data_IF_761606319865
#
_entry.id   IF_761606319865
#
_cell.length_a   1.000
_cell.length_b   1.000
_cell.length_c   1.000
_cell.angle_alpha   90.00
_cell.angle_beta   90.00
_cell.angle_gamma   90.00
#
_symmetry.space_group_name_H-M   'P 1'
#
loop_
_entity.id
_entity.type
_entity.pdbx_description
1 polymer ?
#
# COMPACT_ATOMS: atom_id res chain seq x y z
N UNK A 1 -49.32 -13.49 16.86
CA UNK A 1 -48.47 -14.25 16.75
C UNK A 1 -47.21 -13.13 15.94
N UNK A 2 -46.16 -12.56 16.73
CA UNK A 2 -45.10 -12.00 16.23
C UNK A 2 -44.13 -13.14 15.92
N UNK A 3 -43.73 -13.05 14.82
CA UNK A 3 -42.57 -14.15 13.52
C UNK A 3 -41.67 -13.47 14.08
N UNK A 4 -40.22 -14.24 14.24
CA UNK A 4 -39.22 -13.83 14.48
C UNK A 4 -38.54 -13.78 13.34
N UNK A 5 -38.15 -12.59 13.22
CA UNK A 5 -37.20 -12.35 11.76
C UNK A 5 -35.70 -13.00 12.17
N UNK A 6 -35.39 -14.16 11.31
CA UNK A 6 -34.20 -14.94 11.33
C UNK A 6 -33.16 -13.54 11.06
N UNK A 7 -32.16 -13.43 11.63
CA UNK A 7 -31.23 -12.66 10.94
C UNK A 7 -31.24 -13.51 9.35
N UNK A 8 -30.39 -12.36 8.48
CA UNK A 8 -30.29 -13.32 7.36
C UNK A 8 -28.94 -13.75 7.21
N UNK A 9 -28.67 -15.06 6.54
CA UNK A 9 -26.86 -15.48 6.92
C UNK A 9 -25.91 -14.55 6.58
N UNK A 10 -24.59 -14.95 7.00
CA UNK A 10 -23.54 -13.78 6.82
C UNK A 10 -23.64 -14.07 5.25
N UNK A 11 -23.10 -13.33 4.48
CA UNK A 11 -22.35 -13.64 2.98
C UNK A 11 -21.15 -14.13 3.57
N UNK A 12 -20.61 -15.21 2.72
CA UNK A 12 -18.89 -15.72 3.05
C UNK A 12 -18.27 -14.70 2.50
N UNK A 13 -17.21 -14.77 3.30
CA UNK A 13 -16.16 -13.77 3.44
C UNK A 13 -15.60 -13.97 2.07
N UNK A 14 -15.00 -12.57 1.70
CA UNK A 14 -15.04 -12.61 0.33
C UNK A 14 -13.40 -13.43 -0.31
N UNK A 15 -13.18 -14.29 -1.30
CA UNK A 15 -12.43 -15.14 -1.72
C UNK A 15 -11.29 -13.91 -1.90
N UNK A 16 -9.89 -15.11 -1.57
CA UNK A 16 -8.86 -14.14 -1.90
C UNK A 16 -8.42 -13.60 -3.60
N UNK A 17 -8.04 -12.57 -3.81
CA UNK A 17 -7.53 -12.47 -5.41
C UNK A 17 -7.68 -10.53 -5.36
N UNK A 18 -7.53 -10.76 -6.63
CA UNK A 18 -7.49 -8.91 -7.63
C UNK A 18 -8.92 -8.29 -7.17
N UNK A 19 -8.71 -6.87 -6.86
CA UNK A 19 -9.99 -6.43 -6.78
C UNK A 19 -9.80 -4.73 -7.08
N UNK A 20 -10.96 -4.27 -7.93
CA UNK A 20 -10.98 -2.99 -7.73
C UNK A 20 -11.87 -2.64 -6.77
N UNK A 21 -11.61 -0.82 -6.18
CA UNK A 21 -12.62 -0.42 -5.71
C UNK A 21 -12.71 1.33 -5.36
N UNK A 22 -13.26 1.98 -5.10
CA UNK A 22 -13.64 3.43 -5.32
C UNK A 22 -12.97 4.17 -3.88
N UNK A 23 -12.25 5.15 -3.97
CA UNK A 23 -11.88 6.08 -2.99
C UNK A 23 -13.19 6.56 -2.25
N UNK A 24 -14.24 6.41 -2.11
CA UNK A 24 -15.59 7.01 -1.48
C UNK A 24 -15.05 8.37 -0.85
N UNK A 25 -15.50 9.69 -1.31
CA UNK A 25 -15.45 11.01 -0.45
C UNK A 25 -14.36 11.52 -0.97
N UNK A 26 -13.21 10.99 -2.05
CA UNK A 26 -12.15 11.45 -2.37
C UNK A 26 -12.54 12.54 -3.62
N UNK A 27 -11.88 13.76 -3.86
CA UNK A 27 -12.25 14.63 -4.53
C UNK A 27 -11.54 13.84 -5.92
N UNK A 28 -12.67 13.66 -7.21
CA UNK A 28 -12.40 12.92 -7.99
C UNK A 28 -11.24 13.22 -9.00
N UNK A 29 -10.23 12.74 -9.25
CA UNK A 29 -9.41 12.70 -10.34
C UNK A 29 -9.44 13.69 -11.42
N UNK A 30 -8.98 14.43 -11.92
CA UNK A 30 -8.83 15.54 -12.61
C UNK A 30 -9.68 15.14 -14.17
N UNK A 31 -10.25 14.32 -14.23
CA UNK A 31 -11.26 13.41 -15.61
C UNK A 31 -12.42 13.21 -14.50
N UNK A 32 -12.88 14.05 -13.23
CA UNK A 32 -14.37 14.05 -12.54
C UNK A 32 -14.88 12.91 -12.51
N UNK A 33 -14.43 11.27 -12.70
CA UNK A 33 -14.54 10.28 -11.66
C UNK A 33 -14.19 9.81 -10.45
N UNK A 34 -14.79 8.48 -9.59
CA UNK A 34 -14.75 8.18 -8.92
C UNK A 34 -13.25 7.54 -8.99
N UNK A 35 -12.11 7.88 -7.88
CA UNK A 35 -10.88 7.15 -7.96
C UNK A 35 -11.07 5.58 -7.58
N UNK A 36 -10.37 4.68 -9.30
CA UNK A 36 -10.63 3.52 -8.59
C UNK A 36 -9.00 2.62 -8.47
N UNK A 37 -9.17 2.13 -7.37
CA UNK A 37 -7.85 1.40 -6.69
C UNK A 37 -8.20 0.29 -6.85
N UNK A 38 -6.60 -0.26 -7.58
CA UNK A 38 -6.21 -2.03 -7.51
C UNK A 38 -5.94 -2.23 -6.60
N UNK A 39 -6.12 -3.47 -6.07
CA UNK A 39 -5.72 -4.15 -4.60
C UNK A 39 -6.07 -6.04 -5.00
N UNK A 40 -4.77 -6.16 -3.68
CA UNK A 40 -4.76 -7.68 -3.75
C UNK A 40 -4.97 -7.99 -2.30
N UNK A 41 -6.29 -8.73 -2.51
CA UNK A 41 -6.87 -9.15 -0.79
C UNK A 41 -6.63 -10.78 -0.95
N UNK A 42 -6.20 -10.98 0.50
CA UNK A 42 -5.69 -12.20 1.17
C UNK A 42 -6.70 -12.87 2.15
N UNK A 43 -7.55 -13.75 1.52
CA UNK A 43 -8.05 -14.06 3.05
C UNK A 43 -7.54 -14.87 3.89
N UNK A 44 -7.94 -14.77 5.68
CA UNK A 44 -7.36 -15.01 6.30
C UNK A 44 -7.42 -16.86 6.58
N UNK A 45 -6.50 -17.30 6.12
CA UNK A 45 -6.80 -18.96 6.33
C UNK A 45 -7.35 -19.72 7.70
N UNK A 46 -7.72 -19.02 8.59
CA UNK A 46 -8.31 -19.52 9.60
C UNK A 46 -9.13 -18.69 10.62
N UNK A 47 -9.90 -18.48 11.41
CA UNK A 47 -10.11 -17.77 12.22
C UNK A 47 -9.46 -16.63 12.19
N UNK A 48 -10.64 -15.48 12.00
CA UNK A 48 -10.13 -14.06 11.56
C UNK A 48 -9.53 -13.02 13.04
N UNK A 49 -8.58 -12.78 13.12
CA UNK A 49 -7.47 -12.46 14.04
C UNK A 49 -7.57 -10.67 13.78
N UNK A 50 -8.03 -10.28 13.22
CA UNK A 50 -7.77 -8.67 12.31
C UNK A 50 -7.54 -8.44 11.21
N UNK A 51 -7.44 -7.20 10.65
CA UNK A 51 -7.28 -6.75 9.20
C UNK A 51 -5.59 -6.26 9.01
N UNK A 52 -4.81 -6.53 8.00
CA UNK A 52 -4.05 -5.35 7.95
C UNK A 52 -3.82 -5.39 6.91
N UNK A 53 -3.36 -3.47 6.82
CA UNK A 53 -3.15 -3.01 5.33
C UNK A 53 -1.91 -2.80 5.28
N UNK A 54 -1.30 -2.90 4.01
CA UNK A 54 -0.20 -3.17 3.76
C UNK A 54 -0.09 -1.86 2.67
N UNK A 55 0.81 -0.68 3.17
CA UNK A 55 0.69 0.35 2.85
C UNK A 55 1.86 0.29 1.94
N UNK A 56 2.18 0.36 -0.06
CA UNK A 56 3.45 0.07 -0.01
C UNK A 56 4.17 1.09 -0.60
N UNK A 57 5.65 1.56 -0.43
CA UNK A 57 6.32 2.46 -0.69
C UNK A 57 5.71 2.89 -2.02
N UNK A 58 6.23 4.10 -2.54
CA UNK A 58 6.05 4.65 -4.31
C UNK A 58 7.61 4.20 -4.96
N UNK A 59 6.93 5.01 -5.98
CA UNK A 59 8.66 5.03 -7.09
C UNK A 59 9.18 3.68 -7.01
N UNK A 60 10.54 3.63 -7.69
CA UNK A 60 11.55 2.58 -7.14
C UNK A 60 11.22 1.77 -6.24
N UNK A 61 11.32 2.32 -5.15
CA UNK A 61 10.92 1.65 -3.56
C UNK A 61 9.52 0.34 -3.81
N UNK A 62 8.61 0.62 -4.54
CA UNK A 62 7.64 -0.19 -4.84
C UNK A 62 7.88 -1.44 -5.52
N UNK A 63 8.70 -1.08 -7.08
CA UNK A 63 9.00 -2.19 -7.53
C UNK A 63 9.87 -3.14 -6.91
N UNK A 64 10.99 -2.71 -5.79
CA UNK A 64 11.50 -3.32 -4.83
C UNK A 64 10.67 -4.13 -3.98
N UNK A 65 10.07 -3.46 -3.42
CA UNK A 65 9.23 -3.96 -2.17
C UNK A 65 8.03 -5.36 -2.29
N UNK A 66 7.82 -5.05 -3.84
CA UNK A 66 6.72 -6.38 -3.95
C UNK A 66 6.72 -7.54 -3.78
N UNK A 67 7.65 -8.21 -3.81
CA UNK A 67 8.41 -9.60 -3.40
C UNK A 67 8.12 -9.79 -2.18
N UNK A 68 9.18 -9.05 -1.34
CA UNK A 68 8.74 -9.02 -0.07
C UNK A 68 7.28 -8.41 0.35
N UNK A 69 6.97 -7.66 0.07
CA UNK A 69 5.43 -7.70 0.96
C UNK A 69 4.40 -8.61 0.18
N UNK A 70 4.10 -8.93 -1.04
CA UNK A 70 3.64 -10.04 -0.96
C UNK A 70 3.67 -11.02 0.02
N UNK A 71 5.23 -11.42 0.43
CA UNK A 71 5.26 -13.04 1.29
C UNK A 71 4.81 -12.47 2.58
N UNK A 72 4.87 -10.90 2.92
CA UNK A 72 4.29 -10.61 3.64
C UNK A 72 2.93 -10.73 4.08
N UNK A 73 2.39 -10.72 3.13
CA UNK A 73 0.62 -10.41 2.93
C UNK A 73 0.18 -12.18 3.27
N UNK A 74 0.94 -12.59 2.81
CA UNK A 74 0.80 -14.32 2.96
C UNK A 74 0.89 -14.79 3.98
N UNK A 75 2.16 -14.47 4.73
CA UNK A 75 2.61 -15.11 6.12
C UNK A 75 1.13 -14.46 6.92
N UNK A 76 0.84 -13.35 7.06
CA UNK A 76 -0.11 -12.28 7.78
C UNK A 76 -1.58 -13.53 7.48
N UNK A 77 -1.78 -13.68 6.13
CA UNK A 77 -2.97 -14.57 5.70
C UNK A 77 -2.82 -15.94 6.87
N UNK A 78 -1.93 -16.65 6.47
CA UNK A 78 -1.60 -17.88 7.49
C UNK A 78 -1.64 -17.99 8.73
N UNK A 79 -1.16 -16.22 9.04
CA UNK A 79 -1.21 -15.99 10.70
C UNK A 79 -2.95 -15.83 11.42
N UNK A 80 -3.42 -15.51 10.14
CA UNK A 80 -5.29 -15.91 10.76
C UNK A 80 -5.69 -14.18 10.72
N UNK A 81 -4.71 -13.27 9.51
CA UNK A 81 -5.06 -11.73 9.60
C UNK A 81 -5.93 -12.07 7.92
N UNK A 82 -6.69 -11.00 7.98
CA UNK A 82 -6.96 -10.68 6.31
C UNK A 82 -6.19 -9.25 6.25
N UNK A 83 -5.57 -9.70 4.57
CA UNK A 83 -5.10 -8.59 4.25
C UNK A 83 -5.27 -8.36 3.27
N UNK A 84 -5.16 -6.30 3.07
CA UNK A 84 -5.29 -5.91 1.26
C UNK A 84 -3.83 -5.36 1.52
N UNK A 85 -3.57 -5.55 0.01
CA UNK A 85 -2.57 -4.75 -0.55
C UNK A 85 -2.81 -3.97 -1.56
N UNK A 86 -2.17 -2.81 -1.78
CA UNK A 86 -3.06 -1.97 -2.75
C UNK A 86 -2.27 -0.83 -3.51
N UNK A 87 -3.09 -0.37 -4.90
CA UNK A 87 -2.28 0.47 -5.67
C UNK A 87 -2.66 2.09 -4.80
N UNK A 88 -1.19 2.95 -4.70
CA UNK A 88 -2.18 4.56 -4.55
C UNK A 88 -2.69 4.95 -6.03
N UNK A 89 -3.85 6.08 -6.15
CA UNK A 89 -3.86 6.77 -6.60
C UNK A 89 -2.45 7.15 -7.62
N UNK A 90 -2.66 7.16 -8.96
CA UNK A 90 -2.02 7.20 -10.33
C UNK A 90 -0.37 6.15 -9.83
N UNK A 91 -0.30 4.99 -9.42
CA UNK A 91 0.41 4.22 -9.09
C UNK A 91 -0.11 2.77 -9.85
N UNK A 92 0.94 1.75 -9.91
CA UNK A 92 0.27 0.52 -10.38
C UNK A 92 -0.84 0.28 -11.30
N UNK A 93 -1.90 -0.43 -10.90
CA UNK A 93 -2.83 -0.57 -11.40
C UNK A 93 -3.81 0.51 -11.09
N UNK A 94 -3.92 1.85 -10.16
CA UNK A 94 -4.81 2.04 -9.90
C UNK A 94 -4.78 3.05 -11.17
N UNK A 95 -6.30 3.88 -10.55
CA UNK A 95 -6.32 4.90 -11.58
C UNK A 95 -5.60 6.20 -11.54
N UNK A 96 -5.98 7.13 -12.17
CA UNK A 96 -5.01 8.73 -12.53
C UNK A 96 -3.17 7.94 -12.77
N UNK A 97 -2.93 9.38 -12.40
CA UNK A 97 -1.42 9.25 -13.07
C UNK A 97 -0.66 10.20 -12.59
N UNK A 98 0.63 9.77 -12.45
CA UNK A 98 2.13 10.75 -12.24
C UNK A 98 1.83 12.06 -11.99
N UNK A 99 1.05 12.77 -12.69
CA UNK A 99 1.36 14.44 -13.04
C UNK A 99 -0.30 15.02 -12.51
N UNK A 100 -1.20 13.71 -11.65
CA UNK A 100 -2.37 14.83 -11.31
C UNK A 100 -1.72 15.83 -9.78
N UNK A 101 -2.97 16.54 -9.95
CA UNK A 101 -2.58 17.51 -8.59
C UNK A 101 -2.72 16.62 -7.28
N UNK A 102 -2.24 17.23 -6.13
CA UNK A 102 -2.78 16.86 -4.74
C UNK A 102 -2.37 15.29 -4.27
N UNK A 103 -1.41 14.94 -4.86
CA UNK A 103 -1.06 13.47 -4.76
C UNK A 103 -0.71 13.11 -3.46
N UNK A 104 -0.12 13.34 -2.80
CA UNK A 104 0.03 13.38 -1.30
C UNK A 104 -1.24 13.09 -0.64
N UNK A 105 -2.19 14.37 -0.87
CA UNK A 105 -3.70 14.07 -0.22
C UNK A 105 -4.28 12.70 -0.64
N UNK A 106 -4.50 12.71 -2.05
CA UNK A 106 -5.26 11.35 -2.70
C UNK A 106 -4.53 10.45 -1.99
N UNK A 107 -2.98 9.85 -1.61
CA UNK A 107 -2.56 8.94 -1.24
C UNK A 107 -3.34 8.76 0.23
N UNK A 108 -3.08 9.51 1.17
CA UNK A 108 -3.63 9.51 2.23
C UNK A 108 -4.98 9.29 2.32
N UNK A 109 -6.19 10.02 1.41
CA UNK A 109 -7.63 9.57 1.02
C UNK A 109 -7.65 7.99 0.75
N UNK A 110 -7.00 7.52 -0.63
CA UNK A 110 -6.68 6.16 -0.91
C UNK A 110 -6.31 5.26 0.45
N UNK A 111 -5.42 5.35 0.92
CA UNK A 111 -5.03 4.35 2.42
C UNK A 111 -6.63 4.20 3.54
N UNK A 112 -7.43 5.68 4.09
CA UNK A 112 -8.48 5.45 4.11
C UNK A 112 -9.69 4.63 3.46
N UNK A 113 -9.71 4.96 2.52
CA UNK A 113 -10.56 3.84 1.68
C UNK A 113 -10.38 2.21 1.67
N UNK A 114 -9.17 2.57 1.70
CA UNK A 114 -8.43 0.53 1.41
C UNK A 114 -8.69 -0.07 3.04
N UNK A 115 -8.48 0.81 3.71
CA UNK A 115 -8.48 0.19 5.70
C UNK A 115 -9.98 0.31 5.33
N UNK A 116 -11.18 1.04 4.96
CA UNK A 116 -12.52 0.66 5.10
C UNK A 116 -13.04 -0.44 4.25
N UNK A 117 -12.15 -0.35 2.67
CA UNK A 117 -13.02 -1.89 2.09
C UNK A 117 -11.91 -3.12 2.63
N UNK A 118 -10.99 -3.14 3.55
CA UNK A 118 -10.65 -4.08 4.08
C UNK A 118 -11.47 -4.41 5.47
N UNK A 119 -12.14 -3.90 6.20
CA UNK A 119 -13.35 -3.71 6.82
C UNK A 119 -14.54 -4.71 6.19
N UNK A 120 -14.98 -3.73 5.26
CA UNK A 120 -15.83 -4.78 4.81
C UNK A 120 -15.69 -6.02 4.07
N UNK A 121 -14.31 -6.10 3.37
CA UNK A 121 -14.10 -7.71 2.75
C UNK A 121 -14.64 -8.53 4.25
N UNK A 122 -13.38 -7.97 4.85
CA UNK A 122 -12.79 -9.14 6.23
C UNK A 122 -13.94 -9.67 7.02
N UNK A 123 -14.90 -8.65 7.26
CA UNK A 123 -15.77 -7.93 8.59
C UNK A 123 -14.79 -7.81 10.25
N UNK A 124 -13.30 -7.21 9.74
CA UNK A 124 -12.19 -7.19 10.84
C UNK A 124 -12.57 -6.14 11.87
N UNK A 125 -13.11 -6.42 13.16
CA UNK A 125 -13.38 -4.89 14.08
C UNK A 125 -12.07 -4.31 14.24
N UNK A 126 -10.97 -4.93 13.57
CA UNK A 126 -9.95 -4.05 13.94
C UNK A 126 -8.80 -4.37 13.01
N UNK A 127 -7.96 -3.07 12.31
CA UNK A 127 -7.20 -2.96 11.35
C UNK A 127 -6.12 -2.18 11.62
N UNK A 128 -4.96 -2.87 11.46
CA UNK A 128 -3.36 -2.01 11.67
C UNK A 128 -3.21 -2.65 10.13
N UNK A 129 -2.05 -1.43 10.00
CA UNK A 129 -1.11 -1.82 8.77
C UNK A 129 0.53 -1.58 9.22
N UNK A 130 0.87 -2.08 7.84
CA UNK A 130 2.21 -2.10 7.60
C UNK A 130 2.45 -1.38 6.64
N UNK A 131 3.42 -0.26 6.96
CA UNK A 131 3.78 0.52 5.45
C UNK A 131 5.54 0.65 5.21
N UNK A 132 6.33 0.55 4.55
CA UNK A 132 7.75 0.51 4.16
C UNK A 132 8.01 1.69 3.72
N UNK A 133 9.08 2.44 3.60
CA UNK A 133 9.24 3.73 3.59
C UNK A 133 8.56 4.45 3.71
N UNK A 134 8.16 5.44 2.66
CA UNK A 134 7.34 6.30 2.51
C UNK A 134 5.16 5.98 2.61
N UNK A 135 5.15 4.50 2.36
CA UNK A 135 4.34 3.73 3.11
C UNK A 135 4.01 3.64 4.75
N UNK A 136 5.07 3.81 5.09
CA UNK A 136 5.00 3.69 6.62
C UNK A 136 4.87 5.37 6.93
N UNK A 137 5.61 6.28 6.53
CA UNK A 137 4.91 7.59 7.14
C UNK A 137 3.57 7.76 6.69
N UNK A 138 3.19 7.40 4.94
CA UNK A 138 1.78 7.81 5.40
C UNK A 138 0.86 7.23 5.78
N UNK A 139 1.12 6.08 6.38
CA UNK A 139 0.50 4.90 7.59
C UNK A 139 0.21 5.60 9.36
N UNK A 140 1.48 6.54 9.14
CA UNK A 140 1.57 6.88 10.77
C UNK A 140 0.83 7.99 10.51
N UNK A 141 0.49 9.03 9.09
CA UNK A 141 0.15 10.27 9.19
C UNK A 141 -1.51 10.39 9.21
N UNK A 142 -2.14 9.05 8.91
CA UNK A 142 -3.57 8.99 8.16
C UNK A 142 -3.76 7.67 9.51
N UNK A 143 -3.03 7.77 10.50
CA UNK A 143 -3.28 6.42 11.50
C UNK A 143 -5.25 6.53 12.27
N UNK A 144 -5.23 7.76 12.43
CA UNK A 144 -6.24 8.46 12.81
C UNK A 144 -7.39 8.51 12.10
N UNK A 145 -7.12 8.83 11.22
CA UNK A 145 -8.15 9.29 9.73
C UNK A 145 -9.03 7.76 9.26
N UNK A 146 -7.52 6.80 9.24
CA UNK A 146 -7.99 5.80 9.08
C UNK A 146 -8.28 4.58 9.80
N UNK A 147 -8.16 5.05 10.70
CA UNK A 147 -9.17 3.97 11.78
C UNK A 147 -8.08 2.71 12.61
N UNK A 148 -7.01 3.30 12.18
CA UNK A 148 -5.90 2.47 12.85
C UNK A 148 -5.20 1.81 13.83
N UNK A 149 -5.57 0.66 14.15
CA UNK A 149 -5.42 0.41 15.86
C UNK A 149 -3.57 0.23 16.14
N UNK A 150 -3.14 -0.71 15.26
CA UNK A 150 -1.65 -0.86 15.24
C UNK A 150 -1.01 -0.38 14.31
N UNK A 151 0.27 0.23 14.22
CA UNK A 151 0.67 0.76 12.70
C UNK A 151 2.30 -0.46 13.16
N UNK A 152 3.18 -0.60 11.90
CA UNK A 152 4.60 -1.31 11.36
C UNK A 152 4.83 -0.28 10.58
N UNK A 153 5.71 0.64 11.03
CA UNK A 153 6.80 1.48 10.44
C UNK A 153 7.92 1.14 10.10
N UNK A 154 8.20 0.19 8.61
CA UNK A 154 9.14 0.06 8.26
C UNK A 154 10.14 0.70 7.32
N UNK A 155 11.27 1.00 8.32
CA UNK A 155 12.00 2.42 7.36
C UNK A 155 11.59 3.29 6.70
N UNK A 156 10.32 3.96 7.69
CA UNK A 156 9.86 5.08 7.46
C UNK A 156 10.23 6.06 7.98
N UNK A 157 9.69 7.55 7.55
CA UNK A 157 10.23 8.88 7.65
C UNK A 157 9.61 9.47 8.61
N UNK A 158 10.12 10.39 9.83
CA UNK A 158 8.94 11.10 10.45
C UNK A 158 8.44 12.20 9.53
N UNK A 159 9.70 12.87 8.20
CA UNK A 159 9.24 13.92 7.43
C UNK A 159 9.32 13.63 5.72
N UNK A 160 8.26 13.88 5.09
CA UNK A 160 8.12 13.39 3.18
C UNK A 160 9.41 14.29 2.95
N UNK A 161 9.99 15.44 3.52
CA UNK A 161 11.10 15.97 3.11
C UNK A 161 12.31 14.78 2.90
N UNK A 162 13.00 14.14 4.33
CA UNK A 162 13.36 13.42 4.51
C UNK A 162 13.79 12.41 3.47
N UNK A 163 12.15 11.72 2.92
CA UNK A 163 12.40 10.75 1.68
C UNK A 163 12.72 11.41 0.41
N UNK A 164 12.15 12.76 0.28
CA UNK A 164 12.78 13.19 -0.81
C UNK A 164 14.15 13.30 -1.35
N UNK A 165 14.72 14.12 -0.19
CA UNK A 165 16.46 13.71 -0.02
C UNK A 165 16.52 12.49 -0.23
N UNK A 166 16.46 11.36 0.26
CA UNK A 166 16.88 10.27 0.17
C UNK A 166 16.87 9.43 -1.29
N UNK A 167 15.61 9.62 -1.66
CA UNK A 167 15.33 9.37 -2.77
C UNK A 167 16.80 9.66 -3.91
N UNK A 168 16.62 11.55 -4.05
CA UNK A 168 17.06 11.67 -4.94
C UNK A 168 18.68 11.92 -4.59
N UNK A 169 18.93 11.35 -3.82
CA UNK A 169 20.52 11.35 -3.26
C UNK A 169 20.79 10.19 -3.64
N UNK A 170 20.03 8.72 -3.39
CA UNK A 170 19.95 7.77 -4.15
C UNK A 170 19.91 7.67 -5.62
N UNK A 171 19.39 8.11 -6.15
CA UNK A 171 19.42 7.97 -7.85
C UNK A 171 20.18 8.76 -8.09
N UNK A 172 21.07 10.10 -7.65
CA UNK A 172 22.39 10.83 -8.52
C UNK A 172 23.67 9.59 -7.79
N UNK A 173 23.31 9.35 -6.67
CA UNK A 173 24.65 7.79 -6.45
C UNK A 173 24.75 6.81 -7.72
N UNK A 174 23.21 6.33 -7.74
CA UNK A 174 23.51 5.28 -8.62
C UNK A 174 24.05 5.99 -10.23
N UNK A 175 23.35 6.81 -10.97
CA UNK A 175 23.92 7.13 -11.84
C UNK A 175 25.35 7.62 -12.02
N UNK A 176 25.94 7.94 -11.23
CA UNK A 176 27.36 8.38 -10.95
C UNK A 176 28.21 7.20 -10.83
N UNK A 177 27.58 5.92 -10.74
CA UNK A 177 28.19 4.12 -10.41
C UNK A 177 27.93 3.69 -11.47
N UNK A 178 26.73 4.20 -12.32
CA UNK A 178 26.10 3.41 -13.68
C UNK A 178 25.90 4.08 -14.72
N UNK A 179 26.80 4.98 -15.15
CA UNK A 179 26.79 6.08 -16.37
C UNK A 179 26.16 5.16 -17.37
N UNK A 180 26.02 4.03 -18.21
CA UNK A 180 25.85 3.57 -19.28
C UNK A 180 24.32 3.14 -18.86
N UNK A 181 23.83 2.90 -17.75
CA UNK A 181 22.57 2.30 -17.48
C UNK A 181 21.50 3.66 -17.72
N UNK A 182 21.77 4.59 -17.71
CA UNK A 182 21.65 6.09 -17.76
C UNK A 182 21.77 6.89 -18.99
N UNK A 183 21.98 5.87 -20.25
CA UNK A 183 22.86 6.71 -21.09
C UNK A 183 21.67 7.91 -21.80
N UNK A 184 20.65 7.96 -21.80
CA UNK A 184 19.15 8.84 -22.21
C UNK A 184 19.92 10.23 -21.90
N UNK A 185 20.30 10.60 -20.77
CA UNK A 185 20.80 12.02 -19.59
C UNK A 185 19.66 11.90 -18.81
N UNK A 186 19.83 12.72 -18.21
CA UNK A 186 18.49 13.42 -17.14
C UNK A 186 17.27 13.85 -17.81
N UNK A 187 15.84 13.15 -18.17
CA UNK A 187 14.87 14.08 -18.60
C UNK A 187 14.94 15.13 -17.90
N UNK A 188 15.52 16.24 -18.49
CA UNK A 188 15.26 17.78 -17.60
C UNK A 188 13.75 17.30 -18.36
N UNK A 189 13.39 17.73 -17.37
CA UNK A 189 11.31 17.25 -17.21
C UNK A 189 11.23 18.77 -16.88
N UNK A 190 10.78 19.91 -17.53
CA UNK A 190 10.30 20.99 -16.87
C UNK A 190 9.14 20.72 -15.98
N UNK A 191 8.43 19.87 -15.78
CA UNK A 191 7.63 19.14 -14.21
C UNK A 191 7.72 19.02 -13.22
N UNK A 192 9.21 17.91 -13.08
CA UNK A 192 9.64 18.00 -11.89
C UNK A 192 10.98 17.07 -12.16
N UNK A 193 11.31 16.20 -10.66
CA UNK A 193 12.24 15.33 -10.38
C UNK A 193 11.85 13.78 -11.15
N UNK A 194 12.83 13.51 -11.90
CA UNK A 194 12.49 11.98 -12.88
C UNK A 194 13.66 11.16 -11.64
N UNK A 195 12.71 9.77 -10.74
CA UNK A 195 13.86 9.00 -9.73
C UNK A 195 13.42 8.03 -10.73
N UNK A 196 14.77 7.17 -10.75
CA UNK A 196 14.61 5.40 -11.55
C UNK A 196 13.04 5.73 -12.91
N UNK A 197 13.12 6.48 -13.35
CA UNK A 197 12.14 6.39 -14.23
C UNK A 197 10.65 6.93 -13.92
N UNK A 198 10.23 7.07 -12.58
CA UNK A 198 8.75 7.66 -11.90
C UNK A 198 9.28 9.24 -11.69
N UNK A 199 7.96 10.04 -12.25
CA UNK A 199 7.66 11.54 -12.26
C UNK A 199 7.47 11.80 -10.61
N UNK A 200 8.22 12.56 -10.31
CA UNK A 200 7.86 13.56 -8.92
C UNK A 200 7.90 15.12 -9.57
N UNK A 201 6.66 15.16 -9.61
CA UNK A 201 6.09 16.64 -10.03
C UNK A 201 6.82 17.69 -9.41
N UNK A 202 7.23 18.65 -9.56
CA UNK A 202 6.84 19.92 -8.56
C UNK A 202 5.85 20.14 -7.59
N UNK A 203 4.72 19.99 -7.61
CA UNK A 203 3.73 19.63 -7.38
C UNK A 203 3.80 18.91 -6.03
N UNK A 204 4.35 17.44 -6.45
CA UNK A 204 4.24 16.33 -5.20
C UNK A 204 4.97 16.31 -4.72
N UNK A 205 6.38 16.98 -4.96
CA UNK A 205 7.42 17.43 -4.13
C UNK A 205 7.20 18.57 -3.21
N UNK A 206 6.78 19.54 -3.82
CA UNK A 206 6.38 20.43 -2.14
C UNK A 206 5.50 19.61 -1.48
N UNK A 207 4.52 18.81 -1.89
CA UNK A 207 3.66 18.25 -1.00
C UNK A 207 4.53 17.48 -0.24
N UNK A 208 5.17 16.42 -0.49
CA UNK A 208 5.55 15.38 0.25
C UNK A 208 6.65 16.66 1.23
N UNK A 209 7.12 17.37 0.62
CA UNK A 209 8.51 18.55 1.88
C UNK A 209 7.36 19.02 2.76
N UNK A 210 6.08 18.72 2.72
CA UNK A 210 4.97 19.70 3.72
C UNK A 210 4.41 18.40 4.87
N UNK A 211 4.71 17.22 4.33
CA UNK A 211 4.51 16.33 4.69
C UNK A 211 5.41 15.96 6.17
N UNK A 212 4.80 16.08 7.07
CA UNK A 212 5.23 15.82 8.64
C UNK A 212 3.99 14.93 9.76
N UNK A 213 4.44 13.82 9.91
CA UNK A 213 3.86 12.89 10.88
C UNK A 213 3.42 13.66 11.82
N UNK A 214 4.25 14.41 12.78
CA UNK A 214 4.17 15.31 13.73
C UNK A 214 3.20 16.07 13.72
N UNK A 215 2.90 16.59 12.86
CA UNK A 215 1.97 16.98 12.52
C UNK A 215 0.38 16.95 12.44
N UNK A 216 0.53 15.50 12.13
CA UNK A 216 -0.92 14.64 12.47
C UNK A 216 -1.45 14.38 14.05
N UNK A 217 -2.58 14.92 14.27
CA UNK A 217 -3.43 14.32 15.25
C UNK A 217 -3.13 12.58 15.53
N UNK A 218 -2.64 11.92 16.68
CA UNK A 218 -2.77 10.93 17.04
C UNK A 218 -4.21 10.66 18.14
N UNK A 219 -4.98 10.30 17.87
CA UNK A 219 -6.21 10.52 18.85
C UNK A 219 -5.62 8.71 20.14
N UNK A 220 -5.72 9.53 21.19
CA UNK A 220 -5.38 8.70 22.04
C UNK A 220 -6.31 7.88 22.66
N UNK A 221 -5.98 6.82 23.50
CA UNK A 221 -7.56 5.73 24.28
C UNK A 221 -8.46 6.23 24.68
N UNK A 222 -8.50 7.38 24.89
CA UNK A 222 -9.39 8.28 26.03
C UNK A 222 -10.86 8.35 25.18
N UNK A 223 -10.88 8.26 23.52
CA UNK A 223 -11.89 8.80 22.98
C UNK A 223 -12.47 7.47 22.46
N UNK A 224 -12.56 6.42 22.79
CA UNK A 224 -13.38 5.59 22.70
C UNK A 224 -12.90 3.91 21.37
N UNK A 225 -13.41 2.63 22.07
CA UNK A 225 -13.15 1.69 21.05
C UNK A 225 -12.74 1.39 19.79
N UNK A 226 -12.80 2.37 18.74
CA UNK A 226 -12.58 2.38 17.10
C UNK A 226 -11.75 3.83 16.64
N UNK A 227 -10.48 3.50 16.56
CA UNK A 227 -9.81 4.25 15.47
C UNK A 227 -8.92 5.29 16.45
N UNK A 228 -8.51 4.47 17.20
CA UNK A 228 -7.37 4.97 18.59
C UNK A 228 -5.58 4.05 17.74
N UNK A 229 -4.82 5.13 17.47
CA UNK A 229 -3.48 4.24 17.44
C UNK A 229 -3.26 3.61 18.98
N UNK A 230 -2.92 2.38 18.96
CA UNK A 230 -2.55 1.91 20.78
C UNK A 230 -1.18 1.33 20.56
N UNK A 231 -0.64 0.70 19.48
CA UNK A 231 0.85 0.74 19.51
C UNK A 231 1.29 0.44 18.17
N UNK A 232 2.51 0.77 18.22
CA UNK A 232 3.69 1.10 16.86
C UNK A 232 4.91 0.30 17.20
N UNK A 233 5.12 -0.38 16.01
CA UNK A 233 6.69 -0.59 15.91
C UNK A 233 7.27 -0.08 14.62
N UNK A 234 8.56 0.79 15.28
CA UNK A 234 9.21 0.73 14.21
C UNK A 234 10.44 0.07 13.82
N UNK A 235 10.27 -0.51 12.67
CA UNK A 235 11.62 -1.45 12.43
C UNK A 235 12.43 -0.88 11.24
N UNK A 236 13.85 -1.09 11.64
CA UNK A 236 14.85 -0.62 10.75
C UNK A 236 16.20 -1.77 10.99
N UNK A 237 16.89 -1.15 10.35
CA UNK A 237 18.54 -2.15 10.07
C UNK A 237 19.78 -1.40 10.39
N UNK A 238 19.37 0.46 11.40
CA UNK A 238 20.17 1.63 11.51
C UNK A 238 20.60 2.19 10.48
N UNK A 239 19.94 2.56 9.56
CA UNK A 239 19.96 3.45 8.31
C UNK A 239 18.22 4.17 8.90
N UNK A 240 18.95 5.72 8.47
CA UNK A 240 17.78 6.36 8.58
C UNK A 240 17.66 6.68 9.99
N UNK A 241 17.97 6.52 11.38
CA UNK A 241 18.38 6.89 12.93
C UNK A 241 17.81 7.81 12.95
N UNK A 242 18.03 9.13 12.79
CA UNK A 242 17.91 9.96 12.89
C UNK A 242 16.09 10.31 12.42
N UNK A 243 15.58 9.88 11.70
CA UNK A 243 14.08 9.92 10.95
C UNK A 243 13.26 8.96 12.23
N UNK A 244 13.99 8.17 12.56
CA UNK A 244 13.63 6.86 13.33
C UNK A 244 13.16 7.58 15.11
N UNK A 245 14.77 8.20 14.91
CA UNK A 245 14.69 8.95 16.52
C UNK A 245 13.11 10.13 16.49
N UNK A 246 13.37 10.77 15.84
CA UNK A 246 12.20 11.50 15.40
C UNK A 246 11.20 11.29 15.84
N UNK A 247 10.72 9.89 15.27
CA UNK A 247 9.06 9.32 14.89
C UNK A 247 9.37 9.04 16.63
N UNK A 248 9.85 8.33 17.13
CA UNK A 248 10.13 7.66 18.48
C UNK A 248 9.97 9.09 19.44
N UNK A 249 10.50 10.09 19.80
CA UNK A 249 10.54 11.11 20.21
C UNK A 249 8.89 11.87 20.36
N UNK A 250 7.93 11.93 18.96
CA UNK A 250 6.82 12.27 18.71
C UNK A 250 6.09 11.53 19.53
N UNK A 251 6.18 10.22 18.80
CA UNK A 251 5.11 9.16 19.23
C UNK A 251 5.32 9.14 21.12
N UNK A 252 6.30 9.76 21.75
CA UNK A 252 6.39 9.13 22.93
C UNK A 252 5.58 10.80 24.06
N UNK A 253 6.27 12.15 22.99
CA UNK A 253 5.53 12.94 23.75
C UNK A 253 3.70 13.27 22.83
N UNK A 254 3.64 12.03 22.26
CA UNK A 254 1.71 12.18 21.91
C UNK A 254 1.20 10.99 22.90
N UNK A 255 2.45 10.53 24.00
CA UNK A 255 1.62 9.43 25.18
C UNK A 255 1.61 8.40 24.59
N UNK A 256 2.10 7.94 23.13
CA UNK A 256 2.33 6.38 22.71
C UNK A 256 3.90 5.81 23.18
N UNK A 257 3.94 4.62 23.81
CA UNK A 257 5.04 3.85 23.67
C UNK A 257 5.78 2.76 22.56
N UNK A 258 6.17 3.42 21.49
CA UNK A 258 6.59 3.25 20.57
C UNK A 258 7.51 1.77 20.67
N UNK A 259 7.49 0.60 19.97
CA UNK A 259 8.91 -0.69 20.13
C UNK A 259 9.26 -0.31 19.01
N UNK A 260 10.78 -0.83 19.22
CA UNK A 260 11.64 -0.31 17.86
C UNK A 260 12.19 -2.07 18.22
N UNK A 261 12.12 -2.42 16.86
CA UNK A 261 13.37 -3.52 16.75
C UNK A 261 13.95 -3.18 15.28
N UNK A 262 15.45 -3.59 15.83
CA UNK A 262 16.39 -3.31 14.52
C UNK A 262 16.92 -4.73 13.78
N UNK A 263 16.80 -5.03 12.17
CA UNK A 263 16.67 -6.10 11.65
C UNK A 263 18.17 -5.81 11.14
N UNK A 264 19.23 -6.22 11.18
CA UNK A 264 20.86 -6.03 9.92
C UNK A 264 20.00 -6.49 8.21
N UNK A 265 20.03 -5.28 7.89
CA UNK A 265 19.66 -5.91 6.09
C UNK A 265 18.13 -5.87 6.13
N UNK A 266 17.70 -5.47 6.71
CA UNK A 266 15.93 -6.10 6.59
C UNK A 266 15.40 -4.90 5.42
N UNK A 267 16.39 -3.84 5.13
CA UNK A 267 16.21 -3.02 3.98
C UNK A 267 17.15 -3.23 2.75
N UNK A 268 17.80 -4.61 2.47
CA UNK A 268 18.44 -5.05 1.82
C UNK A 268 17.99 -5.02 0.04
N UNK A 269 16.70 -5.27 0.14
CA UNK A 269 15.42 -5.26 -0.90
C UNK A 269 15.44 -3.98 -1.35
N UNK A 270 15.58 -3.11 -0.29
CA UNK A 270 15.44 -1.87 -1.50
C UNK A 270 16.56 -1.41 -2.68
N UNK A 271 17.71 -1.73 -2.31
CA UNK A 271 19.35 -1.73 -2.42
C UNK A 271 19.18 -2.23 -3.50
N UNK A 272 18.89 -4.00 -3.53
CA UNK A 272 19.62 -5.01 -4.96
C UNK A 272 18.76 -4.80 -5.57
N UNK A 273 19.00 -5.37 -6.68
CA UNK A 273 18.34 -5.33 -8.13
C UNK A 273 17.41 -6.86 -8.05
N UNK A 274 15.48 -6.72 -8.28
CA UNK A 274 14.95 -7.58 -7.63
C UNK A 274 15.31 -9.18 -7.89
N UNK A 275 15.78 -9.31 -8.92
CA UNK A 275 16.23 -10.82 -8.88
C UNK A 275 17.14 -11.34 -8.32
N UNK A 276 18.04 -10.65 -7.40
CA UNK A 276 19.02 -11.08 -6.68
C UNK A 276 18.72 -10.63 -5.50
N UNK A 277 17.59 -9.91 -5.04
CA UNK A 277 17.32 -9.61 -3.56
C UNK A 277 16.44 -10.84 -3.00
N UNK A 278 16.95 -10.90 -1.54
CA UNK A 278 17.25 -12.35 -0.78
C UNK A 278 15.75 -11.37 0.23
N UNK A 279 14.91 -11.83 0.31
CA UNK A 279 13.82 -11.65 1.21
C UNK A 279 13.77 -11.87 2.75
N UNK A 280 13.64 -10.73 3.77
CA UNK A 280 13.87 -10.15 4.95
C UNK A 280 13.41 -11.31 6.03
N UNK A 281 13.94 -12.38 6.04
CA UNK A 281 12.96 -13.28 6.70
C UNK A 281 12.66 -13.33 8.19
N UNK A 282 13.76 -12.68 8.84
CA UNK A 282 13.41 -12.29 9.93
C UNK A 282 12.82 -11.02 10.60
N UNK A 283 12.75 -10.04 9.48
CA UNK A 283 11.89 -8.61 9.76
C UNK A 283 10.46 -9.49 9.54
N UNK A 284 10.30 -10.27 8.29
CA UNK A 284 9.20 -10.62 7.92
C UNK A 284 8.69 -10.98 9.12
N UNK A 285 9.45 -12.68 9.70
CA UNK A 285 8.69 -12.83 10.97
C UNK A 285 8.71 -12.04 11.93
N UNK A 286 9.52 -11.36 12.57
CA UNK A 286 9.23 -10.45 13.74
C UNK A 286 8.13 -9.41 13.78
N UNK A 287 7.70 -9.58 12.69
CA UNK A 287 6.37 -8.34 12.15
C UNK A 287 4.94 -9.19 12.36
N UNK A 288 5.18 -10.33 11.97
CA UNK A 288 4.59 -11.21 11.88
C UNK A 288 4.10 -11.51 13.42
N UNK A 289 4.71 -11.74 13.95
CA UNK A 289 5.08 -11.80 15.61
C UNK A 289 4.46 -10.79 16.52
N UNK A 290 4.79 -9.81 16.03
CA UNK A 290 4.47 -8.89 16.65
C UNK A 290 2.71 -8.56 16.69
N UNK A 291 2.14 -8.52 15.15
CA UNK A 291 0.96 -8.81 15.09
C UNK A 291 0.15 -9.58 15.79
N UNK A 292 0.73 -10.46 15.95
CA UNK A 292 0.20 -11.70 16.41
C UNK A 292 -0.24 -12.07 17.68
N UNK A 293 0.92 -11.16 18.97
CA UNK A 293 1.48 -11.36 20.05
C UNK A 293 -0.12 -11.23 21.16
N UNK A 294 -0.96 -9.91 20.46
CA UNK A 294 -2.37 -9.59 21.37
C UNK A 294 -3.26 -9.91 20.31
N UNK A 295 -3.38 -10.69 19.09
CA UNK A 295 -4.34 -10.49 18.27
C UNK A 295 -5.44 -11.90 18.79
N UNK A 296 -6.58 -12.01 19.36
CA UNK A 296 -7.29 -12.70 19.52
C UNK A 296 -8.02 -13.31 18.80
N UNK A 297 -8.83 -14.08 18.28
CA UNK A 297 -9.89 -14.85 17.26
C UNK A 297 -10.75 -13.90 17.79
N UNK A 298 -11.50 -12.94 16.79
CA UNK A 298 -12.87 -11.65 17.12
C UNK A 298 -13.83 -12.38 16.47
N UNK A 299 -15.04 -11.85 16.64
CA UNK A 299 -16.03 -11.94 16.04
C UNK A 299 -16.21 -11.10 15.04
N UNK A 300 -16.93 -11.70 13.92
CA UNK A 300 -17.01 -10.63 12.38
C UNK A 300 -18.00 -10.07 12.88
N UNK A 301 -17.75 -8.74 12.52
CA UNK A 301 -18.66 -7.57 12.02
C UNK A 301 -19.53 -7.46 11.19
N UNK A 302 -20.57 -7.38 11.17
CA UNK A 302 -22.03 -7.34 10.14
C UNK A 302 -20.97 -6.30 8.82
N UNK A 303 -20.59 -7.18 7.55
CA UNK A 303 -19.83 -6.80 6.69
C UNK A 303 -21.41 -6.13 5.98
N UNK A 304 -20.91 -4.45 6.11
CA UNK A 304 -21.85 -3.46 5.32
C UNK A 304 -21.68 -3.85 3.74
N UNK A 305 -22.67 -3.96 2.73
CA UNK A 305 -22.67 -4.45 1.67
C UNK A 305 -21.54 -3.31 0.77
N UNK A 306 -20.05 -3.43 0.81
CA UNK A 306 -19.34 -2.69 -0.28
C UNK A 306 -19.37 -3.41 -1.57
N UNK A 307 -19.47 -2.09 -2.64
CA UNK A 307 -19.44 -2.31 -3.97
C UNK A 307 -18.16 -2.67 -4.13
N UNK A 308 -17.94 -4.23 -4.39
CA UNK A 308 -16.66 -4.24 -5.57
C UNK A 308 -17.02 -3.24 -6.85
N UNK A 309 -16.38 -2.82 -7.31
CA UNK A 309 -15.78 -2.22 -8.54
C UNK A 309 -15.52 -4.17 -9.56
N UNK A 310 -16.57 -4.38 -10.36
CA UNK A 310 -16.43 -5.32 -10.97
C UNK A 310 -15.38 -5.18 -12.41
N UNK A 311 -15.08 -3.88 -12.68
CA UNK A 311 -14.66 -3.25 -13.85
C UNK A 311 -13.36 -2.09 -13.14
N UNK A 312 -12.46 -1.93 -13.65
CA UNK A 312 -11.49 -0.87 -12.86
C UNK A 312 -11.37 0.03 -14.16
N UNK A 313 -10.29 0.90 -14.11
CA UNK A 313 -10.30 2.10 -14.89
C UNK A 313 -10.69 1.73 -16.76
N UNK A 314 -11.05 2.67 -17.22
CA UNK A 314 -11.69 2.25 -18.86
C UNK A 314 -12.28 1.18 -18.99
N UNK A 315 -12.67 0.46 -17.80
CA UNK A 315 -13.38 -1.23 -18.01
C UNK A 315 -12.56 -2.03 -18.28
N UNK A 316 -11.62 -1.60 -17.55
CA UNK A 316 -10.69 -2.81 -17.27
C UNK A 316 -11.15 -4.19 -16.01
N UNK A 317 -10.49 -5.35 -16.66
CA UNK A 317 -11.36 -6.61 -15.73
C UNK A 317 -10.04 -7.23 -15.04
N UNK A 318 -9.69 -7.27 -14.28
CA UNK A 318 -8.42 -8.31 -13.14
C UNK A 318 -8.99 -9.76 -13.52
N UNK A 319 -8.11 -10.80 -13.76
CA UNK A 319 -8.25 -11.83 -14.05
C UNK A 319 -7.29 -12.51 -13.87
N UNK A 320 -7.79 -13.98 -13.01
CA UNK A 320 -6.90 -14.82 -12.35
C UNK A 320 -7.01 -16.33 -13.74
N UNK A 321 -6.45 -16.65 -13.91
CA UNK A 321 -6.35 -18.20 -14.97
C UNK A 321 -5.24 -19.00 -14.30
N UNK A 322 -5.09 -19.77 -15.61
CA UNK A 322 -3.93 -20.98 -15.61
C UNK A 322 -5.09 -22.14 -14.40
N UNK A 323 -4.64 -23.47 -14.69
CA UNK A 323 -4.72 -24.50 -14.06
C UNK A 323 -4.70 -24.39 -12.08
N UNK A 324 -3.86 -23.87 -11.56
CA UNK A 324 -3.88 -23.38 -10.06
C UNK A 324 -4.37 -21.97 -10.21
N UNK A 325 -4.64 -21.04 -10.86
CA UNK A 325 -5.21 -20.19 -10.67
C UNK A 325 -4.27 -19.44 -10.34
N UNK A 326 -2.69 -19.32 -10.57
CA UNK A 326 -1.67 -18.82 -10.04
C UNK A 326 -0.97 -17.62 -11.04
N UNK A 327 -1.71 -17.45 -12.27
CA UNK A 327 -1.68 -16.33 -13.61
C UNK A 327 -2.96 -15.48 -12.91
N UNK A 328 -1.75 -14.22 -13.14
CA UNK A 328 -2.97 -13.21 -13.06
C UNK A 328 -2.68 -12.10 -14.28
N UNK A 329 -3.49 -11.63 -14.85
CA UNK A 329 -3.41 -10.45 -16.06
C UNK A 329 -4.83 -9.67 -15.95
N UNK A 330 -4.84 -8.13 -16.40
CA UNK A 330 -5.34 -7.52 -16.63
C UNK A 330 -6.21 -7.23 -18.34
N UNK A 331 -7.30 -7.57 -18.41
CA UNK A 331 -8.53 -7.33 -19.50
C UNK A 331 -8.78 -5.89 -20.09
N UNK A 332 -7.93 -5.13 -20.43
CA UNK A 332 -8.32 -4.10 -21.43
C UNK A 332 -9.81 -4.11 -22.32
N UNK A 333 -10.75 -3.92 -22.62
CA UNK A 333 -11.31 -3.96 -23.96
C UNK A 333 -11.16 -2.82 -24.71
N UNK A 334 -11.48 -3.05 -26.12
CA UNK A 334 -11.34 -1.60 -26.79
C UNK A 334 -11.91 -0.64 -26.72
N UNK A 335 -11.18 0.89 -26.54
CA UNK A 335 -11.78 1.93 -25.71
C UNK A 335 -13.20 2.67 -27.28
N UNK A 336 -12.94 1.85 -28.61
CA UNK A 336 -13.59 2.24 -29.90
C UNK A 336 -14.51 0.85 -29.91
N UNK A 337 -15.77 1.44 -30.47
CA UNK A 337 -16.31 -0.50 -30.69
C UNK A 337 -15.78 -0.27 -32.44
N UNK A 338 -15.10 -1.63 -32.55
CA UNK A 338 -14.42 -1.97 -33.52
C UNK A 338 -15.14 -2.19 -35.16
N UNK A 339 -16.85 -2.26 -34.66
CA UNK A 339 -18.01 -2.85 -35.33
C UNK A 339 -17.59 -4.32 -35.79
N UNK A 340 -16.60 -5.36 -35.70
CA UNK A 340 -16.47 -6.63 -35.67
C UNK A 340 -15.31 -7.10 -34.56
N UNK A 341 -15.45 -8.35 -34.21
CA UNK A 341 -14.37 -9.07 -33.53
C UNK A 341 -13.23 -9.07 -34.02
N UNK A 342 -11.96 -8.64 -33.16
CA UNK A 342 -10.91 -7.95 -33.20
C UNK A 342 -10.05 -9.07 -32.54
N UNK A 343 -8.95 -9.79 -32.89
CA UNK A 343 -8.72 -10.80 -32.00
C UNK A 343 -7.43 -9.98 -31.29
N UNK A 344 -7.48 -10.91 -29.85
CA UNK A 344 -7.22 -10.19 -28.73
C UNK A 344 -5.40 -9.89 -29.03
N UNK A 345 -5.03 -9.38 -28.43
CA UNK A 345 -3.26 -8.94 -28.35
C UNK A 345 -3.28 -9.56 -26.59
N UNK A 346 -2.09 -10.49 -26.88
CA UNK A 346 -2.20 -11.10 -25.12
C UNK A 346 -0.36 -10.29 -25.57
N UNK A 347 -0.19 -9.20 -24.07
CA UNK A 347 0.92 -8.40 -24.11
C UNK A 347 1.35 -9.43 -22.45
N UNK A 348 3.04 -10.45 -23.11
CA UNK A 348 3.19 -10.79 -21.62
C UNK A 348 4.56 -10.17 -21.27
N UNK A 349 4.67 -9.78 -19.93
CA UNK A 349 5.30 -9.00 -19.11
C UNK A 349 6.66 -10.06 -19.04
N UNK A 350 8.33 -9.28 -19.36
CA UNK A 350 9.26 -9.93 -18.97
C UNK A 350 9.66 -10.77 -17.58
N UNK A 351 9.33 -11.87 -17.03
CA UNK A 351 10.04 -12.21 -15.86
C UNK A 351 10.52 -11.62 -14.95
N UNK A 352 11.48 -10.93 -15.23
CA UNK A 352 12.41 -9.77 -14.47
C UNK A 352 11.67 -8.28 -14.18
N UNK A 353 11.03 -7.92 -14.97
CA UNK A 353 10.27 -6.96 -15.11
C UNK A 353 8.92 -6.75 -14.29
N UNK A 354 8.94 -5.90 -13.37
CA UNK A 354 7.57 -5.46 -12.97
C UNK A 354 6.43 -4.99 -14.13
N UNK A 355 5.28 -4.97 -13.94
CA UNK A 355 4.56 -4.27 -14.76
C UNK A 355 4.17 -2.60 -14.13
N UNK A 356 4.88 -2.65 -12.92
CA UNK A 356 4.85 -1.22 -12.38
C UNK A 356 5.81 -0.34 -12.83
N UNK A 357 4.90 1.00 -13.01
CA UNK A 357 6.64 2.14 -13.59
C UNK A 357 6.97 2.13 -14.24
N UNK A 358 7.72 2.41 -15.12
CA UNK A 358 8.51 2.95 -16.17
C UNK A 358 8.19 1.49 -17.41
N UNK A 359 8.00 0.46 -17.08
CA UNK A 359 8.04 -0.57 -17.60
C UNK A 359 6.30 -1.01 -17.48
N UNK A 360 5.61 -0.19 -17.61
CA UNK A 360 3.84 -0.30 -17.53
C UNK A 360 3.95 -0.01 -19.36
N UNK A 361 3.99 -1.00 -19.78
CA UNK A 361 3.30 -1.00 -21.24
C UNK A 361 1.91 -1.21 -21.28
N UNK A 362 1.42 -0.10 -21.94
CA UNK A 362 -0.15 -0.05 -22.45
C UNK A 362 -0.29 1.18 -23.70
#
# INVERSE_FOLDING_TARGET
MAGRIEPAPHAPPAASGPLYFCALGAPASGAGGPRELFGWYHASAGPLRGGVLVCNPVGDDAVRAHRPLRHLAERLARAGFAVLRFDYDGTGDSAGDERSPDRVDAWLADLCAAASMLRALSGAASVSAVGVRLGGTLAMACASAAGLDRVICWGGYARGSAFVASALQFYKLHRKLEPKSFAGGPANREDGEEVFGFLLTHGTLAELRTLDVRAAPFALPSAGPSGTLRRVLLVGDGSGRAEQTLLEQHLRASGLAPEVTTVTGCLQFLVEVPHKSRLPEEALDAMVGWLSADAEPGARSDTSAVSRAAVGPDGETALVFGRDRTTFGILHPPTVDPGRPLPPIVLASAGTVHRIGPHRMY
#
